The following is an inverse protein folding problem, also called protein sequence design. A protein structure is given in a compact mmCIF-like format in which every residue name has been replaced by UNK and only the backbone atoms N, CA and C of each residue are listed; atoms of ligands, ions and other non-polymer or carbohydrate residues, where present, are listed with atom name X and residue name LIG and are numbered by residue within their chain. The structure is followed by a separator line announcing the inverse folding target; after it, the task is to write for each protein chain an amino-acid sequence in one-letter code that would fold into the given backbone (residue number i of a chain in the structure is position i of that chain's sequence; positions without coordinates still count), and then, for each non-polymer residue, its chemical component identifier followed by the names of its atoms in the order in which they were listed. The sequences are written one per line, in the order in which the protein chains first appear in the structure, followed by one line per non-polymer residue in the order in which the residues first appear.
data_IF_888410241241
#
_entry.id   IF_888410241241
#
_cell.length_a   1.000
_cell.length_b   1.000
_cell.length_c   1.000
_cell.angle_alpha   90.00
_cell.angle_beta   90.00
_cell.angle_gamma   90.00
#
_symmetry.space_group_name_H-M   'P 1'
#
loop_
_entity.id
_entity.type
_entity.pdbx_description
1 polymer ?
#
# COMPACT_ATOMS: atom_id res chain seq x y z
N UNK A 1 -9.78 -11.97 -2.06
CA UNK A 1 -10.57 -10.34 -3.07
C UNK A 1 -9.60 -10.09 -3.68
N UNK A 2 -8.07 -9.83 -2.93
CA UNK A 2 -7.17 -8.72 -3.29
C UNK A 2 -6.46 -9.54 -4.38
N UNK A 3 -5.89 -10.86 -4.54
CA UNK A 3 -5.21 -11.73 -5.33
C UNK A 3 -6.21 -11.93 -6.36
N UNK A 4 -6.96 -12.18 -6.51
CA UNK A 4 -8.24 -12.07 -7.22
C UNK A 4 -7.99 -10.97 -8.65
N UNK A 5 -7.81 -9.41 -7.81
CA UNK A 5 -7.87 -8.10 -8.21
C UNK A 5 -6.55 -8.48 -8.73
N UNK A 6 -5.23 -8.84 -8.51
CA UNK A 6 -4.41 -8.70 -9.17
C UNK A 6 -4.11 -9.02 -10.36
N UNK A 7 -4.91 -10.59 -10.37
CA UNK A 7 -4.24 -11.30 -11.53
C UNK A 7 -5.28 -10.41 -13.03
N UNK A 8 -6.79 -10.13 -12.53
CA UNK A 8 -6.71 -9.48 -13.34
C UNK A 8 -6.35 -8.12 -14.08
N UNK A 9 -5.60 -7.03 -12.67
CA UNK A 9 -4.69 -5.80 -13.72
C UNK A 9 -3.79 -6.79 -14.57
N UNK A 10 -2.82 -7.48 -14.17
CA UNK A 10 -2.01 -8.17 -14.82
C UNK A 10 -2.39 -8.40 -16.26
N UNK A 11 -3.39 -9.06 -16.61
CA UNK A 11 -4.09 -8.99 -17.80
C UNK A 11 -4.48 -8.19 -18.16
N UNK A 12 -4.87 -7.34 -17.85
CA UNK A 12 -5.22 -5.67 -18.03
C UNK A 12 -4.44 -5.03 -18.14
N UNK A 13 -2.95 -4.63 -17.92
CA UNK A 13 -1.75 -4.12 -18.35
C UNK A 13 -1.20 -4.90 -19.61
N UNK A 14 -1.20 -6.01 -20.28
CA UNK A 14 -0.59 -6.63 -20.85
C UNK A 14 -1.96 -6.61 -22.14
N UNK A 15 -2.77 -6.33 -21.91
CA UNK A 15 -4.09 -6.69 -22.72
C UNK A 15 -4.09 -6.35 -24.36
N UNK A 16 -3.23 -4.78 -24.48
CA UNK A 16 -2.75 -4.66 -25.76
C UNK A 16 -1.75 -5.67 -26.56
N UNK A 17 -1.78 -6.64 -26.96
CA UNK A 17 -1.15 -7.62 -27.46
C UNK A 17 0.10 -7.58 -28.48
N UNK A 18 -0.18 -6.37 -29.15
CA UNK A 18 0.81 -5.84 -30.35
C UNK A 18 1.66 -4.97 -29.65
N UNK A 19 1.53 -3.82 -28.88
CA UNK A 19 2.08 -3.59 -27.99
C UNK A 19 3.33 -4.56 -27.37
N UNK A 20 4.53 -4.23 -27.58
CA UNK A 20 6.17 -5.10 -26.95
C UNK A 20 5.99 -4.10 -25.55
N UNK A 21 5.81 -2.67 -25.68
CA UNK A 21 5.98 -1.78 -23.87
C UNK A 21 4.69 -2.43 -23.66
N UNK A 22 3.66 -2.22 -24.09
CA UNK A 22 2.83 -3.46 -23.06
C UNK A 22 2.78 -4.80 -22.72
N UNK A 23 3.35 -5.82 -23.38
CA UNK A 23 3.85 -7.30 -23.32
C UNK A 23 4.73 -7.10 -21.90
N UNK A 24 5.78 -6.63 -22.36
CA UNK A 24 7.21 -6.11 -21.23
C UNK A 24 6.21 -5.64 -20.11
N UNK A 25 5.65 -5.05 -20.06
CA UNK A 25 5.42 -3.81 -18.47
C UNK A 25 4.53 -4.91 -18.01
N UNK A 26 3.57 -5.62 -18.28
CA UNK A 26 2.98 -6.88 -18.36
C UNK A 26 3.64 -7.73 -17.26
N UNK A 27 4.58 -8.21 -18.19
CA UNK A 27 4.80 -9.41 -17.64
C UNK A 27 6.10 -9.11 -16.45
N UNK A 28 6.59 -7.94 -16.03
CA UNK A 28 7.30 -7.33 -14.99
C UNK A 28 6.16 -7.24 -14.05
N UNK A 29 5.25 -6.67 -14.49
CA UNK A 29 3.98 -6.46 -13.10
C UNK A 29 3.68 -7.88 -12.48
N UNK A 30 3.44 -8.67 -13.89
CA UNK A 30 3.14 -9.99 -13.16
C UNK A 30 4.16 -10.47 -12.18
N UNK A 31 5.20 -10.67 -12.45
CA UNK A 31 6.94 -11.60 -12.14
C UNK A 31 6.83 -10.25 -10.62
N UNK A 32 6.88 -9.61 -10.54
CA UNK A 32 7.52 -8.60 -9.20
C UNK A 32 5.92 -8.89 -8.40
N UNK A 33 4.94 -8.47 -9.20
CA UNK A 33 3.72 -9.12 -8.19
C UNK A 33 3.42 -10.01 -7.41
N UNK A 34 3.76 -11.38 -8.28
CA UNK A 34 3.53 -12.85 -7.28
C UNK A 34 4.58 -13.30 -6.67
N UNK A 35 5.58 -12.67 -6.64
CA UNK A 35 7.00 -12.80 -5.68
C UNK A 35 6.61 -12.04 -3.96
N UNK A 36 5.85 -10.59 -4.70
CA UNK A 36 5.59 -9.92 -3.31
C UNK A 36 3.60 -10.63 -2.38
N UNK A 37 3.41 -10.82 -3.22
CA UNK A 37 1.82 -11.76 -2.95
C UNK A 37 2.27 -12.78 -1.86
N UNK A 38 3.63 -13.97 -2.63
CA UNK A 38 3.76 -14.87 -1.99
C UNK A 38 4.58 -14.78 -1.10
N UNK A 39 5.33 -13.70 -0.80
CA UNK A 39 5.95 -13.24 0.59
C UNK A 39 5.08 -12.59 1.25
N UNK A 40 3.91 -11.97 1.15
CA UNK A 40 2.80 -11.61 1.54
C UNK A 40 2.46 -12.52 2.39
N UNK A 41 2.19 -13.57 1.58
CA UNK A 41 1.45 -15.59 1.84
C UNK A 41 1.44 -15.54 3.11
N UNK A 42 3.27 -15.85 2.55
CA UNK A 42 3.94 -16.49 3.54
C UNK A 42 4.05 -15.82 5.13
N UNK A 43 4.03 -14.59 5.09
CA UNK A 43 3.62 -13.62 5.84
C UNK A 43 2.38 -14.02 6.76
N UNK A 44 1.49 -14.16 6.33
CA UNK A 44 -0.24 -14.45 6.81
C UNK A 44 0.22 -15.82 7.30
N UNK A 45 1.04 -16.33 6.64
CA UNK A 45 1.68 -17.94 7.26
C UNK A 45 2.41 -18.07 8.74
N UNK A 46 3.01 -17.70 8.70
CA UNK A 46 3.96 -17.33 9.76
C UNK A 46 2.81 -16.71 11.09
N UNK A 47 2.19 -15.49 11.18
CA UNK A 47 1.17 -15.39 11.93
C UNK A 47 -0.49 -16.05 12.17
N UNK A 48 -0.15 -17.18 11.38
CA UNK A 48 -1.49 -18.24 11.36
C UNK A 48 -0.53 -18.95 12.09
N UNK A 49 0.79 -19.54 12.13
CA UNK A 49 1.28 -20.79 13.30
C UNK A 49 1.94 -20.26 14.42
N UNK A 50 1.74 -18.73 14.57
CA UNK A 50 2.38 -18.16 16.01
C UNK A 50 0.88 -17.73 16.82
N UNK A 51 0.16 -17.54 16.08
CA UNK A 51 -1.57 -17.40 17.12
C UNK A 51 -2.47 -18.15 16.68
N UNK A 52 -2.64 -19.35 15.63
CA UNK A 52 -3.47 -20.28 15.75
C UNK A 52 -4.46 -20.08 14.95
N UNK A 53 -4.54 -18.38 14.20
CA UNK A 53 -5.99 -18.24 13.81
C UNK A 53 -5.30 -16.78 13.19
N UNK A 54 -6.17 -16.74 11.97
CA UNK A 54 -6.01 -14.95 11.01
C UNK A 54 -7.19 -14.52 11.55
N UNK A 55 -8.36 -14.19 12.22
CA UNK A 55 -9.39 -13.93 12.74
C UNK A 55 -8.52 -12.43 13.27
N UNK A 56 -9.09 -11.44 13.04
CA UNK A 56 -8.49 -10.11 13.39
C UNK A 56 -8.72 -9.83 14.88
N UNK A 57 -9.78 -10.53 15.61
CA UNK A 57 -9.64 -10.53 16.76
C UNK A 57 -8.52 -11.03 17.79
N UNK A 58 -8.31 -12.30 17.14
CA UNK A 58 -7.43 -13.58 17.90
C UNK A 58 -5.85 -12.87 17.74
N UNK A 59 -5.50 -12.32 16.39
CA UNK A 59 -4.72 -11.50 16.17
C UNK A 59 -4.16 -10.45 16.62
N UNK A 60 -5.32 -9.27 17.21
CA UNK A 60 -5.16 -8.45 18.00
C UNK A 60 -4.96 -8.56 19.57
N UNK A 61 -5.60 -10.08 20.16
CA UNK A 61 -5.22 -10.57 21.63
C UNK A 61 -4.09 -10.98 21.38
N UNK A 62 -3.31 -11.89 20.52
CA UNK A 62 -2.01 -12.34 20.89
C UNK A 62 -0.94 -11.40 20.25
N UNK A 63 -1.03 -10.39 19.48
CA UNK A 63 -0.34 -9.12 19.50
C UNK A 63 0.17 -8.59 20.91
N UNK A 64 -1.61 -8.39 21.81
CA UNK A 64 -1.13 -7.33 23.05
C UNK A 64 -0.37 -8.42 23.75
N UNK A 65 0.02 -9.83 23.80
CA UNK A 65 0.18 -10.48 24.63
C UNK A 65 1.83 -11.07 24.30
N UNK A 66 2.24 -11.27 22.94
CA UNK A 66 3.22 -11.55 22.89
C UNK A 66 3.98 -11.17 21.52
N UNK A 67 3.38 -9.62 21.14
CA UNK A 67 3.39 -9.45 20.16
C UNK A 67 5.27 -8.80 19.68
N UNK A 68 5.76 -8.93 20.38
CA UNK A 68 7.21 -8.62 20.69
C UNK A 68 8.26 -9.54 20.01
N UNK A 69 7.47 -10.66 20.06
CA UNK A 69 8.67 -11.72 19.56
C UNK A 69 8.75 -12.32 17.86
N UNK A 70 9.83 -12.37 18.06
CA UNK A 70 10.76 -12.71 16.37
C UNK A 70 9.74 -13.53 15.44
N UNK A 71 9.02 -14.09 16.02
CA UNK A 71 7.63 -15.12 14.54
C UNK A 71 6.95 -13.96 13.95
N UNK A 72 5.88 -12.88 14.68
CA UNK A 72 4.94 -12.41 14.21
C UNK A 72 5.22 -11.10 13.86
N UNK A 73 6.84 -10.27 14.52
CA UNK A 73 7.14 -9.18 14.13
C UNK A 73 7.60 -9.54 12.20
N UNK A 74 8.22 -10.94 12.42
CA UNK A 74 8.66 -11.29 11.12
C UNK A 74 7.82 -11.28 9.89
N UNK A 75 6.45 -12.02 10.68
CA UNK A 75 5.50 -12.42 9.89
C UNK A 75 4.67 -10.39 9.10
N UNK A 76 4.16 -9.83 10.12
CA UNK A 76 3.85 -8.46 10.04
C UNK A 76 5.16 -7.90 8.63
N UNK A 77 6.19 -8.24 9.04
CA UNK A 77 7.34 -7.80 7.85
C UNK A 77 7.28 -7.96 6.67
N UNK A 78 6.57 -8.74 6.59
CA UNK A 78 6.44 -10.05 5.02
C UNK A 78 5.13 -9.60 4.84
N UNK A 79 3.84 -9.35 5.62
CA UNK A 79 2.72 -8.89 5.08
C UNK A 79 2.81 -7.42 4.86
N UNK A 80 3.76 -6.43 5.11
CA UNK A 80 3.94 -5.49 4.64
C UNK A 80 4.42 -5.30 2.99
N UNK A 81 5.19 -6.29 2.69
CA UNK A 81 5.79 -6.48 1.70
C UNK A 81 4.76 -6.65 0.62
N UNK A 82 3.92 -7.37 1.15
CA UNK A 82 2.70 -7.82 -0.16
C UNK A 82 1.78 -6.37 0.13
N UNK A 83 1.52 -5.97 0.54
CA UNK A 83 0.86 -4.89 0.97
C UNK A 83 1.41 -3.04 0.37
N UNK A 84 2.60 -3.23 0.77
CA UNK A 84 3.62 -2.17 0.25
C UNK A 84 3.70 -2.22 -1.43
N UNK A 85 3.83 -3.70 -1.87
CA UNK A 85 3.66 -3.54 -3.36
C UNK A 85 2.56 -3.58 -4.43
N UNK A 86 1.26 -3.53 -3.19
CA UNK A 86 -0.35 -3.37 -3.74
C UNK A 86 -0.79 -1.97 -3.70
N UNK A 87 -0.05 -1.02 -2.71
CA UNK A 87 0.11 -0.01 -2.45
C UNK A 87 1.33 0.94 -3.63
N UNK A 88 2.10 0.39 -3.90
CA UNK A 88 3.53 0.76 -4.55
C UNK A 88 3.61 1.80 -3.43
N UNK A 89 4.13 1.28 -2.06
CA UNK A 89 5.07 1.94 -1.29
C UNK A 89 6.59 1.20 -1.68
N UNK A 90 7.56 2.35 -1.28
CA UNK A 90 9.10 2.31 -2.17
C UNK A 90 9.31 1.57 -0.16
N UNK A 91 10.23 0.24 -0.80
CA UNK A 91 11.03 0.05 -2.07
C UNK A 91 10.46 -0.75 -2.77
N UNK A 92 9.01 -1.54 -2.57
CA UNK A 92 8.24 -2.27 -3.48
C UNK A 92 7.50 -1.90 -4.83
N UNK A 93 7.54 -0.36 -5.24
CA UNK A 93 6.87 0.37 -6.42
C UNK A 93 7.50 -0.07 -7.68
N UNK A 94 9.04 -1.07 -7.70
CA UNK A 94 9.72 -0.87 -9.23
C UNK A 94 8.25 -1.44 -10.28
N UNK A 95 7.71 -2.26 -10.24
CA UNK A 95 6.71 -2.27 -11.27
C UNK A 95 5.73 -1.55 -12.04
N UNK A 96 5.29 0.00 -11.02
CA UNK A 96 4.08 0.49 -11.16
C UNK A 96 4.44 1.23 -12.35
N UNK A 97 5.61 1.73 -11.76
CA UNK A 97 6.23 3.00 -13.26
C UNK A 97 6.10 2.34 -14.93
N UNK A 98 6.58 1.15 -14.54
CA UNK A 98 6.15 0.62 -15.69
C UNK A 98 4.67 0.09 -16.80
N UNK A 99 4.31 -0.59 -15.24
CA UNK A 99 2.80 -1.22 -15.75
C UNK A 99 1.94 0.09 -15.97
N UNK A 100 2.10 1.50 -15.64
CA UNK A 100 1.14 2.81 -15.82
C UNK A 100 1.65 3.01 -16.84
N UNK A 101 2.94 2.60 -17.91
CA UNK A 101 3.81 3.23 -19.43
C UNK A 101 3.12 2.27 -19.97
N UNK A 102 3.09 1.00 -19.76
CA UNK A 102 2.59 0.29 -20.77
C UNK A 102 1.51 0.09 -21.07
N UNK A 103 0.90 0.25 -20.46
CA UNK A 103 -1.07 -0.02 -20.16
C UNK A 103 -1.21 1.26 -20.95
N UNK A 104 -2.71 1.07 -21.39
CA UNK A 104 -3.73 1.80 -21.85
C UNK A 104 -3.99 2.90 -21.03
N UNK A 105 -4.08 4.21 -21.12
CA UNK A 105 -4.46 5.31 -20.28
C UNK A 105 -5.45 4.78 -19.44
N UNK A 106 -6.75 4.08 -19.62
CA UNK A 106 -7.37 4.00 -18.55
C UNK A 106 -7.28 3.01 -18.04
N UNK A 107 -6.14 1.89 -18.33
CA UNK A 107 -6.17 0.76 -16.88
C UNK A 107 -5.45 1.53 -16.11
N UNK A 108 -4.59 1.89 -16.82
CA UNK A 108 -3.36 2.96 -15.90
C UNK A 108 -3.93 3.57 -14.82
N UNK A 109 -5.20 4.58 -15.08
CA UNK A 109 -6.18 5.20 -14.01
C UNK A 109 -6.90 3.97 -13.17
N UNK A 110 -7.14 2.84 -13.78
CA UNK A 110 -7.92 1.58 -12.34
C UNK A 110 -6.54 1.29 -11.88
N UNK A 111 -5.52 1.31 -12.17
CA UNK A 111 -4.45 0.74 -11.54
C UNK A 111 -4.27 2.03 -9.87
N UNK A 112 -3.98 3.38 -10.66
CA UNK A 112 -3.53 4.31 -10.12
C UNK A 112 -5.01 4.70 -9.12
N UNK A 113 -5.98 3.71 -9.23
CA UNK A 113 -7.44 4.12 -8.17
C UNK A 113 -7.36 2.69 -7.62
N UNK A 114 -8.88 2.46 -7.82
CA UNK A 114 -8.98 1.12 -7.53
C UNK A 114 -8.35 0.12 -7.03
N UNK A 115 -7.39 -0.31 -7.58
CA UNK A 115 -6.09 -1.37 -7.03
C UNK A 115 -5.69 -0.55 -5.51
N UNK A 116 -5.18 0.55 -5.82
CA UNK A 116 -4.82 1.54 -4.91
C UNK A 116 -5.25 1.61 -3.55
N UNK A 117 -6.84 1.71 -3.99
CA UNK A 117 -8.14 1.91 -2.87
C UNK A 117 -7.96 0.79 -2.11
N UNK A 118 -8.04 -0.31 -2.91
CA UNK A 118 -8.17 -1.53 -2.38
C UNK A 118 -7.05 -2.23 -1.43
N UNK A 119 -5.91 -2.21 -1.97
CA UNK A 119 -4.50 -1.90 -1.23
C UNK A 119 -4.21 -1.42 0.37
N UNK A 120 -4.74 -0.07 0.10
CA UNK A 120 -4.87 0.66 0.95
C UNK A 120 -6.10 0.61 2.36
N UNK A 121 -6.75 0.25 2.21
CA UNK A 121 -8.06 -0.26 2.87
C UNK A 121 -7.98 -1.40 3.63
N UNK A 122 -7.20 -2.52 2.66
CA UNK A 122 -6.68 -3.78 3.60
C UNK A 122 -5.59 -2.94 4.49
N UNK A 123 -4.62 -2.54 4.06
CA UNK A 123 -3.74 -2.03 5.67
C UNK A 123 -3.85 -2.15 6.14
N UNK A 124 -4.50 -0.51 6.03
CA UNK A 124 -5.17 0.08 7.36
C UNK A 124 -6.03 -1.02 8.10
N UNK A 125 -6.81 -1.84 7.66
CA UNK A 125 -7.48 -2.84 8.19
C UNK A 125 -6.59 -3.54 9.42
N UNK A 126 -5.76 -4.02 8.60
CA UNK A 126 -4.37 -5.15 8.94
C UNK A 126 -3.86 -4.44 10.29
N UNK A 127 -3.54 -3.29 9.91
CA UNK A 127 -2.81 -2.55 10.67
C UNK A 127 -3.31 -1.70 11.75
N UNK A 128 -4.42 -1.17 11.95
CA UNK A 128 -5.32 -1.21 13.04
C UNK A 128 -6.08 -2.20 13.86
N UNK A 129 -6.47 -2.82 13.46
CA UNK A 129 -6.88 -3.89 14.17
C UNK A 129 -6.02 -5.30 14.81
N UNK A 130 -5.22 -5.06 14.19
CA UNK A 130 -3.67 -6.22 14.66
C UNK A 130 -2.61 -5.29 15.44
N UNK A 131 -2.25 -4.21 15.33
CA UNK A 131 -1.35 -3.62 15.42
C UNK A 131 -1.57 -2.42 16.90
N UNK A 132 -2.51 -2.00 16.92
CA UNK A 132 -3.25 -0.37 17.46
C UNK A 132 -3.79 -1.27 18.91
N UNK A 133 -4.39 -2.61 19.50
CA UNK A 133 -4.31 -2.76 20.43
C UNK A 133 -3.19 -2.16 21.89
N UNK A 134 -3.97 -1.76 22.58
CA UNK A 134 -2.72 -1.18 23.68
C UNK A 134 -1.19 -1.23 23.85
N UNK A 135 -0.48 0.23 24.17
CA UNK A 135 0.42 0.08 24.29
C UNK A 135 1.64 -0.95 24.43
N UNK A 136 1.52 -2.03 23.37
CA UNK A 136 3.26 -3.11 23.56
C UNK A 136 4.44 -2.01 23.04
N UNK A 137 4.94 -2.49 23.62
CA UNK A 137 6.73 -1.97 23.72
C UNK A 137 7.19 -2.73 21.37
N UNK A 138 6.36 -3.62 21.13
CA UNK A 138 6.01 -4.22 19.90
C UNK A 138 5.43 -3.41 18.68
N UNK A 139 4.36 -2.67 19.06
CA UNK A 139 3.93 -1.85 18.18
C UNK A 139 4.83 -0.82 17.87
N UNK A 140 5.75 -0.08 18.95
CA UNK A 140 6.61 1.11 18.71
C UNK A 140 7.76 0.81 17.28
N UNK A 141 8.30 -0.30 17.23
CA UNK A 141 8.72 -1.08 16.21
C UNK A 141 8.36 -1.18 15.15
N UNK A 142 7.01 -1.25 14.99
CA UNK A 142 6.81 -1.75 13.39
C UNK A 142 6.03 -0.09 12.59
N UNK A 143 5.15 1.05 13.63
CA UNK A 143 4.95 2.20 13.42
C UNK A 143 6.00 2.94 12.79
N UNK A 144 7.83 2.57 14.11
CA UNK A 144 9.15 3.32 13.66
C UNK A 144 9.39 2.99 11.92
N UNK A 145 9.12 1.54 11.56
CA UNK A 145 8.90 1.00 9.91
C UNK A 145 8.11 1.74 9.44
N UNK A 146 7.02 1.55 9.29
CA UNK A 146 5.76 2.31 8.60
C UNK A 146 6.37 3.66 8.43
N UNK A 147 6.57 4.81 9.52
CA UNK A 147 6.98 5.98 9.48
C UNK A 147 7.76 6.33 8.36
N UNK A 148 9.02 5.39 8.40
CA UNK A 148 10.35 5.39 7.45
C UNK A 148 9.81 4.87 6.28
N UNK A 149 8.95 4.01 5.94
CA UNK A 149 9.06 3.68 4.69
C UNK A 149 8.18 4.76 4.20
N UNK A 150 6.99 5.39 4.53
CA UNK A 150 6.57 6.33 4.14
C UNK A 150 7.30 7.52 4.11
N UNK A 151 8.26 8.04 4.12
CA UNK A 151 9.22 8.88 4.37
C UNK A 151 9.95 8.88 2.98
N UNK A 152 10.46 7.33 3.11
CA UNK A 152 11.12 6.85 1.80
C UNK A 152 10.25 7.01 0.39
N UNK A 153 8.99 6.52 0.77
CA UNK A 153 7.79 5.87 -0.37
C UNK A 153 7.72 7.76 -1.20
N UNK A 154 7.29 8.79 -0.05
CA UNK A 154 6.79 10.12 -0.73
C UNK A 154 8.38 11.23 -1.25
N UNK A 155 9.49 10.36 -0.62
CA UNK A 155 10.38 11.33 -1.08
C UNK A 155 10.96 10.90 -2.55
N UNK A 156 11.03 9.51 -2.55
CA UNK A 156 11.36 9.05 -3.59
C UNK A 156 10.48 9.04 -4.84
N UNK A 157 8.81 9.17 -4.44
CA UNK A 157 7.65 9.17 -5.34
C UNK A 157 7.60 11.01 -6.07
N UNK A 158 8.69 11.82 -5.30
CA UNK A 158 8.35 13.43 -5.58
C UNK A 158 9.50 13.28 -6.77
N UNK A 159 10.70 12.91 -6.55
CA UNK A 159 12.22 13.49 -6.68
C UNK A 159 12.04 12.51 -8.31
N UNK A 160 11.64 10.88 -8.51
CA UNK A 160 11.49 10.53 -9.44
C UNK A 160 10.45 10.94 -10.25
N UNK A 161 9.14 11.57 -9.85
CA UNK A 161 7.96 12.21 -11.07
C UNK A 161 8.91 13.36 -11.87
N UNK A 162 9.66 14.22 -11.03
CA UNK A 162 10.39 15.86 -10.87
C UNK A 162 11.30 14.96 -12.57
N UNK A 163 11.80 13.95 -12.37
CA UNK A 163 12.86 13.68 -13.40
C UNK A 163 12.30 12.88 -14.40
N UNK A 164 10.91 12.58 -14.33
CA UNK A 164 10.19 11.59 -15.61
C UNK A 164 9.49 12.69 -16.97
N UNK A 165 10.04 12.29 -17.67
CA UNK A 165 9.92 12.66 -19.16
C UNK A 165 8.47 11.96 -19.72
N UNK A 166 7.82 10.83 -19.32
CA UNK A 166 6.94 10.23 -19.53
C UNK A 166 5.70 10.71 -18.86
N UNK A 167 4.49 11.33 -19.52
CA UNK A 167 3.48 11.91 -18.28
C UNK A 167 2.57 10.45 -17.96
N UNK A 168 2.71 9.16 -18.40
CA UNK A 168 2.27 8.09 -17.58
C UNK A 168 3.07 7.70 -15.94
N UNK A 169 4.32 7.71 -16.49
CA UNK A 169 5.78 7.35 -15.77
C UNK A 169 5.63 8.64 -14.44
N UNK A 170 5.10 9.69 -15.17
CA UNK A 170 5.30 10.78 -13.75
C UNK A 170 3.80 10.77 -12.82
N UNK A 171 3.13 10.19 -13.63
CA UNK A 171 1.55 10.29 -12.78
C UNK A 171 1.72 8.81 -12.02
N UNK A 172 2.45 7.97 -12.38
CA UNK A 172 2.73 6.78 -11.72
C UNK A 172 3.30 6.93 -10.10
N UNK A 173 4.65 7.70 -10.46
CA UNK A 173 5.46 8.36 -9.38
C UNK A 173 4.99 9.00 -8.19
N UNK A 174 4.12 9.99 -8.66
CA UNK A 174 2.94 10.83 -7.88
C UNK A 174 2.10 10.15 -7.52
N UNK A 175 1.76 8.94 -8.26
CA UNK A 175 0.99 7.81 -7.23
C UNK A 175 1.28 6.94 -6.25
N UNK A 176 2.79 7.09 -6.42
CA UNK A 176 3.94 6.36 -5.41
C UNK A 176 3.64 7.18 -3.92
N UNK A 177 3.77 8.74 -4.45
CA UNK A 177 4.21 9.85 -3.57
C UNK A 177 2.95 9.97 -2.67
N UNK A 178 1.93 10.04 -2.93
CA UNK A 178 0.54 10.04 -2.52
C UNK A 178 0.50 8.58 -1.79
N UNK A 179 0.79 7.46 -1.76
CA UNK A 179 0.47 6.52 -1.18
C UNK A 179 1.83 6.65 0.43
N UNK A 180 2.96 7.20 -0.18
CA UNK A 180 3.84 7.62 1.26
C UNK A 180 2.96 8.79 1.61
N UNK A 181 1.75 9.64 1.63
CA UNK A 181 1.45 10.50 2.24
C UNK A 181 -0.15 9.38 2.89
N UNK A 182 -0.47 8.97 2.40
CA UNK A 182 -1.40 8.09 3.68
C UNK A 182 -0.67 7.05 4.33
N UNK A 183 0.52 6.55 3.99
CA UNK A 183 0.90 5.76 4.97
C UNK A 183 2.12 6.54 6.20
N UNK A 184 1.95 7.77 5.84
CA UNK A 184 2.31 8.79 7.06
C UNK A 184 1.42 9.03 8.16
N UNK A 185 -0.09 8.98 6.89
CA UNK A 185 -1.46 9.51 8.03
C UNK A 185 -1.52 8.67 9.02
N UNK A 186 -1.38 7.14 8.14
CA UNK A 186 -1.56 5.22 9.14
C UNK A 186 -0.84 5.82 10.27
N UNK A 187 0.81 5.73 9.93
CA UNK A 187 1.96 6.13 10.93
C UNK A 187 1.32 6.69 12.06
N UNK A 188 0.64 8.24 12.03
CA UNK A 188 0.29 9.18 12.98
C UNK A 188 -0.70 8.65 13.56
N UNK A 189 -2.00 7.80 12.84
CA UNK A 189 -3.21 7.29 13.87
C UNK A 189 -2.67 6.22 14.55
N UNK A 190 -1.86 5.19 14.34
CA UNK A 190 -1.02 4.02 15.05
C UNK A 190 0.23 4.90 16.35
N UNK A 191 0.30 5.86 16.16
CA UNK A 191 1.21 6.41 17.02
C UNK A 191 0.40 6.86 18.03
N UNK A 192 -0.98 7.59 17.93
CA UNK A 192 -2.36 8.42 19.16
C UNK A 192 -2.48 6.99 19.45
N UNK A 193 -2.99 5.57 19.45
CA UNK A 193 -3.33 4.54 19.57
C UNK A 193 -2.58 3.96 20.92
N UNK A 194 -0.83 4.13 20.42
CA UNK A 194 0.13 4.04 21.54
C UNK A 194 0.16 4.58 22.28
N UNK A 195 0.46 5.80 22.17
CA UNK A 195 0.54 6.90 23.08
C UNK A 195 -0.61 7.76 23.23
N UNK A 196 -1.49 7.91 23.92
CA UNK A 196 -2.80 8.39 24.29
C UNK A 196 -2.21 9.87 24.14
N UNK A 197 -0.84 10.46 25.63
CA UNK A 197 -0.43 11.58 25.99
C UNK A 197 -0.27 12.65 24.31
N UNK A 198 -0.27 12.29 23.70
CA UNK A 198 0.05 12.51 22.27
C UNK A 198 -1.61 13.20 21.52
N UNK A 199 -2.73 12.67 22.12
CA UNK A 199 -4.03 13.07 21.24
C UNK A 199 -4.80 14.03 22.53
N UNK A 200 -4.19 14.53 23.22
CA UNK A 200 -4.76 16.03 23.75
C UNK A 200 -6.07 15.50 24.32
N UNK A 201 -7.27 15.11 23.37
CA UNK A 201 -8.30 15.14 23.59
C UNK A 201 -8.92 13.39 22.95
N UNK A 202 -9.10 12.64 24.07
CA UNK A 202 -9.91 11.26 23.65
C UNK A 202 -10.28 10.86 22.26
N UNK A 203 -9.30 10.34 21.33
CA UNK A 203 -9.46 9.95 20.16
C UNK A 203 -9.87 10.75 18.90
N UNK A 204 -9.99 11.91 19.31
CA UNK A 204 -11.10 12.89 18.54
C UNK A 204 -9.58 13.09 17.09
N UNK A 205 -8.53 13.14 17.50
CA UNK A 205 -7.59 13.28 16.43
C UNK A 205 -7.48 12.37 15.61
N UNK A 206 -7.29 11.28 16.14
CA UNK A 206 -7.19 10.20 15.57
C UNK A 206 -8.23 9.83 14.37
N UNK A 207 -9.55 9.93 14.70
CA UNK A 207 -10.63 9.62 13.93
C UNK A 207 -10.49 11.58 12.56
N UNK A 208 -9.89 12.10 13.32
CA UNK A 208 -10.13 13.45 11.93
C UNK A 208 -8.61 13.15 11.35
N UNK A 209 -7.42 12.27 11.63
CA UNK A 209 -6.51 11.77 10.14
C UNK A 209 -7.30 10.43 9.82
N UNK A 210 -8.03 9.99 10.04
CA UNK A 210 -9.00 8.43 9.41
C UNK A 210 -9.34 9.35 8.47
N UNK A 211 -10.23 9.93 8.84
CA UNK A 211 -11.25 11.18 7.93
C UNK A 211 -10.59 11.35 7.04
N UNK A 212 -9.48 12.11 6.68
CA UNK A 212 -8.61 13.19 6.08
C UNK A 212 -8.11 11.72 5.22
N UNK A 213 -7.60 10.36 5.76
CA UNK A 213 -7.03 9.43 4.76
C UNK A 213 -8.26 8.59 4.02
N UNK A 214 -8.56 9.16 4.17
CA UNK A 214 -10.12 8.50 3.83
C UNK A 214 -10.76 9.38 2.76
N UNK A 215 -11.24 10.52 3.37
CA UNK A 215 -11.32 11.99 2.05
C UNK A 215 -10.12 11.89 0.76
N UNK A 216 -8.98 11.92 1.32
CA UNK A 216 -7.53 11.90 0.34
C UNK A 216 -7.66 10.68 -0.22
N UNK A 217 -8.17 9.77 0.19
CA UNK A 217 -8.07 8.62 -1.30
C UNK A 217 -9.73 8.86 -1.95
N UNK A 218 -10.54 9.00 -1.63
CA UNK A 218 -11.17 10.08 -2.50
C UNK A 218 -11.20 10.59 -3.59
N UNK A 219 -10.38 11.82 -3.30
CA UNK A 219 -10.17 12.80 -4.06
C UNK A 219 -8.82 12.18 -5.03
N UNK A 220 -7.96 11.42 -4.08
CA UNK A 220 -7.10 10.59 -5.51
C UNK A 220 -7.56 9.96 -6.28
N UNK A 221 -8.94 9.54 -6.09
CA UNK A 221 -9.78 8.28 -7.30
C UNK A 221 -9.88 9.68 -8.15
N UNK A 222 -10.86 10.75 -7.83
CA UNK A 222 -11.00 11.65 -8.89
C UNK A 222 -10.08 12.13 -9.53
N UNK A 223 -8.76 12.59 -9.05
CA UNK A 223 -8.05 13.05 -9.71
C UNK A 223 -7.04 12.17 -10.56
N UNK A 224 -6.59 10.98 -9.90
CA UNK A 224 -6.06 10.10 -10.76
C UNK A 224 -6.70 9.92 -12.16
N UNK A 225 -7.93 9.53 -11.89
CA UNK A 225 -8.71 8.74 -12.79
C UNK A 225 -8.56 9.96 -14.19
N UNK A 226 -9.33 11.13 -13.53
CA UNK A 226 -9.60 12.31 -14.49
C UNK A 226 -8.03 12.15 -15.50
N UNK A 227 -7.01 12.68 -14.79
CA UNK A 227 -5.33 12.88 -15.57
C UNK A 227 -5.38 11.50 -16.33
N UNK A 228 -5.75 10.20 -16.37
CA UNK A 228 -5.49 9.21 -16.83
C UNK A 228 -6.88 9.07 -18.09
N UNK A 229 -7.60 9.51 -18.20
CA UNK A 229 -8.82 10.12 -19.07
C UNK A 229 -8.26 10.94 -20.05
N UNK A 230 -7.58 11.99 -19.92
CA UNK A 230 -7.32 13.14 -20.50
C UNK A 230 -6.46 12.58 -21.17
N UNK A 231 -5.70 11.52 -20.83
CA UNK A 231 -4.10 11.29 -21.20
C UNK A 231 -4.87 10.45 -22.34
N UNK A 232 -5.86 9.89 -22.27
CA UNK A 232 -6.48 9.02 -23.22
C UNK A 232 -7.22 9.34 -24.50
N UNK A 233 -7.17 10.92 -24.35
CA UNK A 233 -7.69 11.91 -25.42
C UNK A 233 -6.95 12.06 -26.18
N UNK A 234 -5.47 12.37 -25.64
CA UNK A 234 -4.15 12.79 -26.40
C UNK A 234 -3.67 11.49 -27.26
N UNK A 235 -3.80 10.42 -26.56
CA UNK A 235 -3.18 9.01 -27.41
C UNK A 235 -4.02 8.81 -28.55
#
# INVERSE_FOLDING_TARGET
GLELASFSTYVLVAFLKESKAGAEAGMKYFIVGSVASGVGLYGLSMLYLWAGSLQFEVLATAFATSGTEPLPLIGIGFVLVGFGFKVSAAPFHFAAPDAYAGASSPVAGVLATASKAMGMVGLIRMLLIVAAPEASEGSAVWLVCLGALAALTMTWGNLAALGSTNPKRMLAYSSVAHAGYMLAGLTAVGAWTWDPSFAGSEGEAALLVMTALLFHLLVLVAFKLGAFLVLSILE
#
